data_IF_507740335953
#
_entry.id   IF_507740335953
#
_cell.length_a   1.000
_cell.length_b   1.000
_cell.length_c   1.000
_cell.angle_alpha   90.00
_cell.angle_beta   90.00
_cell.angle_gamma   90.00
#
_symmetry.space_group_name_H-M   'P 1'
#
loop_
_entity.id
_entity.type
_entity.pdbx_description
1 polymer ?
#
# COMPACT_ATOMS: atom_id res chain seq x y z
N UNK A 1 -28.64 17.15 9.25
CA UNK A 1 -27.34 17.24 9.32
C UNK A 1 -26.04 16.58 10.02
N UNK A 2 -26.01 15.80 10.93
CA UNK A 2 -25.52 14.57 11.37
C UNK A 2 -25.12 13.52 10.24
N UNK A 3 -26.38 12.89 9.72
CA UNK A 3 -26.63 12.06 8.86
C UNK A 3 -25.98 12.68 7.66
N UNK A 4 -26.34 13.72 7.23
CA UNK A 4 -25.64 14.20 5.79
C UNK A 4 -23.58 14.07 6.08
N UNK A 5 -23.08 13.84 7.39
CA UNK A 5 -21.76 13.88 7.67
C UNK A 5 -21.57 12.87 7.64
N UNK A 6 -22.17 11.62 8.08
CA UNK A 6 -21.75 10.14 8.37
C UNK A 6 -21.90 9.70 6.77
N UNK A 7 -22.97 9.84 6.05
CA UNK A 7 -23.06 9.41 4.55
C UNK A 7 -21.95 10.09 3.55
N UNK A 8 -21.27 11.40 4.14
CA UNK A 8 -20.23 11.65 3.31
C UNK A 8 -18.93 10.50 4.01
N UNK A 9 -18.93 10.30 4.80
CA UNK A 9 -17.79 9.75 5.14
C UNK A 9 -17.90 8.10 5.05
N UNK A 10 -19.06 7.49 4.55
CA UNK A 10 -19.37 6.43 4.42
C UNK A 10 -19.24 6.67 2.91
N UNK A 11 -19.96 7.53 1.78
CA UNK A 11 -19.33 7.64 0.36
C UNK A 11 -17.86 7.48 0.26
N UNK A 12 -16.84 7.93 0.89
CA UNK A 12 -15.42 8.31 0.86
C UNK A 12 -15.16 7.25 0.64
N UNK A 13 -15.03 6.03 2.18
CA UNK A 13 -14.57 5.18 2.74
C UNK A 13 -15.25 3.82 1.00
N UNK A 14 -16.71 3.87 0.53
CA UNK A 14 -16.73 3.20 -0.33
C UNK A 14 -16.16 3.62 -1.87
N UNK A 15 -15.77 4.59 -2.08
CA UNK A 15 -15.20 5.44 -2.95
C UNK A 15 -13.84 4.67 -3.10
N UNK A 16 -12.73 4.78 -2.20
CA UNK A 16 -11.60 4.20 -1.42
C UNK A 16 -11.41 3.12 -1.82
N UNK A 17 -12.89 2.40 -1.50
CA UNK A 17 -12.43 0.81 -1.90
C UNK A 17 -12.88 -0.23 -3.06
N UNK A 18 -13.77 1.11 -3.56
CA UNK A 18 -13.75 0.87 -5.43
C UNK A 18 -12.69 1.20 -6.12
N UNK A 19 -12.31 1.78 -6.17
CA UNK A 19 -11.19 2.90 -6.43
C UNK A 19 -9.79 1.98 -6.37
N UNK A 20 -9.61 1.50 -4.89
CA UNK A 20 -8.75 0.29 -5.23
C UNK A 20 -8.85 -0.79 -5.92
N UNK A 21 -10.13 -1.55 -5.95
CA UNK A 21 -10.60 -2.70 -6.65
C UNK A 21 -10.50 -2.51 -8.23
N UNK A 22 -10.48 -1.48 -8.54
CA UNK A 22 -10.80 -1.03 -10.12
C UNK A 22 -9.69 -0.70 -10.40
N UNK A 23 -8.55 -0.51 -9.52
CA UNK A 23 -7.37 -0.31 -9.67
C UNK A 23 -6.40 -1.47 -10.24
N UNK A 24 -6.76 -2.05 -8.97
CA UNK A 24 -6.51 -3.92 -9.24
C UNK A 24 -6.74 -4.66 -10.30
N UNK A 25 -8.18 -4.70 -10.51
CA UNK A 25 -8.61 -5.33 -11.88
C UNK A 25 -8.13 -4.64 -12.95
N UNK A 26 -7.92 -3.26 -13.06
CA UNK A 26 -7.86 -2.77 -14.80
C UNK A 26 -5.83 -2.91 -14.71
N UNK A 27 -5.10 -2.88 -13.18
CA UNK A 27 -3.65 -2.46 -13.33
C UNK A 27 -2.22 -3.84 -13.38
N UNK A 28 -3.54 -4.19 -12.11
CA UNK A 28 -2.89 -5.47 -11.83
C UNK A 28 -2.64 -7.13 -12.50
N UNK A 29 -1.77 -7.99 -12.09
CA UNK A 29 -0.33 -7.68 -11.67
C UNK A 29 0.35 -6.88 -12.51
N UNK A 30 0.88 -5.98 -12.05
CA UNK A 30 2.04 -5.02 -12.50
C UNK A 30 3.28 -5.19 -12.05
N UNK A 31 3.73 -5.71 -13.48
CA UNK A 31 5.29 -5.58 -13.26
C UNK A 31 6.18 -4.16 -12.86
N UNK A 32 6.70 -4.40 -11.84
CA UNK A 32 7.48 -2.74 -11.38
C UNK A 32 9.08 -2.64 -11.79
N UNK A 33 9.72 -3.48 -11.41
CA UNK A 33 10.88 -3.77 -11.93
C UNK A 33 10.84 -4.93 -12.41
N UNK A 34 12.25 -5.80 -12.38
CA UNK A 34 12.65 -7.09 -12.74
C UNK A 34 12.77 -8.03 -12.18
N UNK A 35 12.12 -7.98 -10.65
CA UNK A 35 12.19 -8.50 -9.14
C UNK A 35 10.87 -8.51 -8.32
N UNK A 36 10.21 -7.30 -8.87
CA UNK A 36 8.96 -6.77 -8.09
C UNK A 36 7.74 -6.48 -9.28
N UNK A 37 6.77 -7.37 -8.43
CA UNK A 37 5.40 -7.40 -9.17
C UNK A 37 4.37 -6.47 -8.08
N UNK A 38 3.59 -5.88 -8.65
CA UNK A 38 2.50 -5.10 -7.54
C UNK A 38 1.10 -5.92 -8.08
N UNK A 39 0.80 -7.09 -7.41
CA UNK A 39 -0.24 -8.11 -7.15
C UNK A 39 -1.44 -7.41 -7.40
N UNK A 40 -1.20 -6.96 -6.33
CA UNK A 40 -3.41 -5.81 -6.15
C UNK A 40 -3.14 -4.86 -4.69
N UNK A 41 -3.97 -4.52 -4.55
CA UNK A 41 -4.09 -2.87 -3.63
C UNK A 41 -5.73 -3.35 -3.22
N UNK A 42 -5.32 -2.95 -1.94
CA UNK A 42 -6.92 -3.12 -0.91
C UNK A 42 -7.54 -2.02 -0.19
N UNK A 43 -8.52 -1.48 -0.02
CA UNK A 43 -8.31 -0.46 1.35
C UNK A 43 -9.38 -1.20 1.85
N UNK A 44 -9.04 -1.14 3.04
CA UNK A 44 -10.05 -1.47 4.32
C UNK A 44 -10.26 -0.04 5.05
N UNK A 45 -11.70 0.04 5.11
CA UNK A 45 -11.85 0.93 6.08
C UNK A 45 -12.11 0.83 7.65
N UNK A 46 -11.91 1.48 8.45
CA UNK A 46 -11.89 1.87 9.57
C UNK A 46 -12.28 3.25 10.39
N UNK A 47 -12.30 3.04 11.83
CA UNK A 47 -12.53 4.33 12.57
C UNK A 47 -11.83 5.25 12.26
N UNK A 48 -10.62 5.69 11.95
CA UNK A 48 -9.64 6.26 12.04
C UNK A 48 -9.19 7.03 10.38
N UNK A 49 -9.79 6.52 9.24
CA UNK A 49 -9.34 7.20 8.18
C UNK A 49 -9.45 5.99 7.28
N UNK A 50 -9.29 4.65 7.59
CA UNK A 50 -8.84 3.21 6.74
C UNK A 50 -7.44 3.02 6.37
N UNK A 51 -6.99 2.19 5.89
CA UNK A 51 -5.92 1.61 5.40
C UNK A 51 -5.73 1.23 3.91
N UNK A 52 -4.69 1.53 3.19
CA UNK A 52 -4.39 1.14 1.90
C UNK A 52 -3.22 0.08 1.88
N UNK A 53 -3.95 -1.08 1.76
CA UNK A 53 -2.73 -1.42 1.24
C UNK A 53 -2.35 -2.53 0.24
N UNK A 54 -0.71 -2.58 -0.32
CA UNK A 54 -0.19 -2.55 -1.47
C UNK A 54 0.28 -4.35 -1.08
N UNK A 55 -0.22 -5.14 -1.91
CA UNK A 55 1.20 -6.66 -2.30
C UNK A 55 1.55 -6.50 -2.90
N UNK A 56 2.59 -6.61 -2.62
CA UNK A 56 4.23 -7.24 -4.07
C UNK A 56 4.66 -8.47 -3.82
N UNK A 57 4.82 -9.40 -4.71
CA UNK A 57 5.68 -10.17 -4.70
C UNK A 57 6.72 -9.64 -5.24
N UNK A 58 7.88 -10.71 -4.80
CA UNK A 58 9.56 -10.78 -5.45
C UNK A 58 9.78 -12.17 -6.02
N UNK A 59 10.50 -12.00 -6.90
CA UNK A 59 11.03 -12.72 -7.75
C UNK A 59 12.78 -12.91 -7.69
N UNK A 60 13.03 -13.37 -6.10
CA UNK A 60 14.52 -12.85 -5.66
C UNK A 60 15.49 -14.49 -5.75
N UNK A 61 16.90 -14.36 -5.87
CA UNK A 61 17.86 -15.29 -5.77
C UNK A 61 17.85 -15.62 -4.11
N UNK A 62 18.83 -16.33 -4.04
CA UNK A 62 19.04 -16.15 -2.79
C UNK A 62 19.97 -15.34 -2.08
N UNK A 63 20.66 -15.08 -2.99
CA UNK A 63 22.03 -13.92 -3.02
C UNK A 63 21.03 -12.46 -2.38
N UNK A 64 20.05 -12.42 -3.80
CA UNK A 64 19.54 -11.06 -3.38
C UNK A 64 18.56 -11.10 -2.63
N UNK A 65 17.94 -12.10 -1.84
CA UNK A 65 17.06 -11.99 -0.36
C UNK A 65 17.88 -11.68 0.77
N UNK A 66 18.86 -12.13 0.52
CA UNK A 66 20.19 -12.23 1.59
C UNK A 66 20.45 -10.63 1.99
N UNK A 67 20.70 -9.56 0.45
CA UNK A 67 20.97 -8.28 0.55
C UNK A 67 19.91 -7.84 0.99
N UNK A 68 18.55 -7.92 0.46
CA UNK A 68 17.53 -7.35 0.71
C UNK A 68 17.46 -7.33 2.46
N UNK A 69 17.75 -8.30 3.18
CA UNK A 69 17.65 -8.20 4.51
C UNK A 69 18.58 -7.17 5.19
N UNK A 70 19.56 -7.16 4.37
CA UNK A 70 20.45 -6.39 5.53
C UNK A 70 20.27 -4.72 4.11
N UNK A 71 18.71 -4.32 3.55
CA UNK A 71 18.55 -3.19 3.49
C UNK A 71 17.23 -2.47 3.90
N UNK A 72 16.81 -3.59 4.87
CA UNK A 72 14.98 -3.13 5.29
C UNK A 72 15.40 -1.67 5.83
N UNK A 73 15.82 -1.11 6.32
CA UNK A 73 16.04 0.35 6.83
C UNK A 73 15.89 1.11 5.52
N UNK A 74 16.64 0.99 4.75
CA UNK A 74 16.95 1.85 3.22
C UNK A 74 15.47 1.92 2.53
N UNK A 75 15.22 0.50 2.41
CA UNK A 75 13.59 0.17 1.71
C UNK A 75 12.03 1.12 2.41
N UNK A 76 12.43 0.59 3.67
CA UNK A 76 11.70 1.35 4.99
C UNK A 76 11.38 3.10 4.37
N UNK A 77 12.83 4.04 4.08
CA UNK A 77 12.87 5.75 3.62
C UNK A 77 12.49 5.53 2.79
N UNK A 78 12.79 4.63 1.19
CA UNK A 78 12.25 4.72 0.22
C UNK A 78 10.44 5.00 -0.02
N UNK A 79 9.88 3.91 1.10
CA UNK A 79 8.50 3.71 0.71
C UNK A 79 7.79 5.12 1.89
N UNK A 80 8.30 5.43 2.38
CA UNK A 80 8.08 6.55 3.12
C UNK A 80 8.07 7.69 2.37
N UNK A 81 9.28 7.67 1.18
CA UNK A 81 8.96 9.06 0.30
C UNK A 81 7.89 9.00 -0.77
N UNK A 82 7.64 7.84 -1.25
CA UNK A 82 6.32 7.28 -1.88
C UNK A 82 5.44 7.29 -1.36
N UNK A 83 4.95 7.20 -0.12
CA UNK A 83 3.82 8.06 1.03
C UNK A 83 3.99 8.97 0.40
N UNK A 84 4.37 10.21 0.67
CA UNK A 84 4.78 11.29 0.97
C UNK A 84 4.60 12.04 -0.10
N UNK A 85 4.99 12.04 -1.70
CA UNK A 85 5.32 12.60 -2.30
C UNK A 85 4.40 12.01 -3.70
N UNK A 86 3.71 10.79 -3.56
CA UNK A 86 3.25 10.04 -4.62
C UNK A 86 1.99 10.78 -5.09
N UNK A 87 1.50 11.67 -6.11
CA UNK A 87 0.44 12.08 -6.58
C UNK A 87 -1.04 11.52 -6.51
N UNK A 88 -1.01 10.13 -6.86
CA UNK A 88 -1.82 9.09 -6.78
C UNK A 88 -2.53 9.28 -5.34
N UNK A 89 -1.56 9.80 -4.36
CA UNK A 89 -1.84 9.02 -2.98
C UNK A 89 -2.26 10.42 -2.14
N UNK A 90 -2.53 11.56 -2.62
CA UNK A 90 -2.98 13.07 -2.28
C UNK A 90 -4.19 12.76 -1.42
N UNK A 91 -5.50 12.07 -1.77
CA UNK A 91 -6.40 12.26 -1.60
C UNK A 91 -6.41 11.14 -0.09
N UNK A 92 -5.95 10.10 -0.42
CA UNK A 92 -5.20 9.33 0.66
C UNK A 92 -4.94 9.80 1.80
N UNK A 93 -3.90 10.53 1.45
CA UNK A 93 -2.75 11.31 2.74
C UNK A 93 -3.71 12.59 3.43
N UNK A 94 -4.63 13.31 2.17
CA UNK A 94 -5.68 14.10 3.27
C UNK A 94 -6.72 13.51 3.88
N UNK A 95 -6.99 12.48 3.73
CA UNK A 95 -8.04 11.28 4.63
C UNK A 95 -7.83 11.20 5.19
N UNK A 96 -5.90 11.15 5.74
CA UNK A 96 -5.40 10.45 6.98
C UNK A 96 -5.39 8.92 6.82
N UNK A 97 -5.46 8.65 5.85
CA UNK A 97 -5.48 6.87 5.53
C UNK A 97 -3.99 6.95 5.70
N UNK A 98 -3.50 5.26 6.46
CA UNK A 98 -2.89 4.66 6.56
C UNK A 98 -2.11 3.51 5.34
N UNK A 99 -0.99 3.32 5.52
CA UNK A 99 -0.27 2.98 4.53
C UNK A 99 0.51 1.76 4.71
N UNK A 100 0.17 0.33 3.89
CA UNK A 100 1.03 -0.77 4.35
C UNK A 100 1.66 -1.36 2.96
N UNK A 101 2.86 -1.69 2.89
CA UNK A 101 3.25 -2.32 1.94
C UNK A 101 3.57 -3.98 2.43
N UNK A 102 3.34 -4.92 1.72
CA UNK A 102 3.04 -6.41 2.15
C UNK A 102 4.35 -7.02 1.02
N UNK A 103 5.60 -7.35 1.49
CA UNK A 103 6.63 -7.92 0.03
C UNK A 103 6.70 -9.42 0.51
N UNK A 104 6.21 -10.45 -0.21
CA UNK A 104 6.05 -11.80 -0.40
C UNK A 104 7.02 -12.34 -1.76
N UNK A 105 7.42 -13.32 -1.47
CA UNK A 105 8.26 -14.21 -2.21
C UNK A 105 7.29 -15.16 -2.91
N UNK A 106 7.59 -14.61 -3.97
CA UNK A 106 6.64 -15.13 -5.75
C UNK A 106 6.73 -16.59 -6.05
N UNK A 107 7.79 -16.94 -5.11
CA UNK A 107 8.22 -18.55 -5.63
C UNK A 107 7.30 -19.62 -4.29
N UNK A 108 7.09 -18.86 -2.99
CA UNK A 108 6.96 -19.88 -1.80
C UNK A 108 5.73 -19.05 -1.37
N UNK A 109 5.46 -17.74 -1.59
CA UNK A 109 4.22 -16.91 -1.18
C UNK A 109 4.45 -16.86 0.25
N UNK A 110 5.30 -16.77 1.23
CA UNK A 110 5.74 -16.37 2.07
C UNK A 110 5.84 -15.18 2.83
N UNK A 111 5.56 -14.16 3.48
CA UNK A 111 5.90 -12.72 3.56
C UNK A 111 7.33 -12.46 4.08
N UNK A 112 7.89 -11.83 3.20
CA UNK A 112 9.29 -11.47 3.65
C UNK A 112 9.11 -10.07 4.63
N UNK A 113 8.95 -8.80 4.25
CA UNK A 113 8.66 -7.54 4.82
C UNK A 113 7.37 -7.00 5.12
N UNK A 114 6.54 -6.05 5.84
CA UNK A 114 5.60 -5.27 5.63
C UNK A 114 6.69 -4.16 6.33
N UNK A 115 6.04 -2.70 5.54
CA UNK A 115 5.76 -1.81 6.24
C UNK A 115 4.65 -1.28 6.17
N UNK A 116 4.52 -0.29 7.80
CA UNK A 116 3.69 0.80 7.85
C UNK A 116 3.43 2.08 7.96
N UNK A 117 3.06 2.86 7.55
CA UNK A 117 3.04 4.14 7.93
C UNK A 117 1.98 4.80 7.78
N UNK A 118 1.43 5.11 9.42
CA UNK A 118 0.51 6.22 9.79
C UNK A 118 0.46 7.29 9.55
N UNK A 119 -0.74 8.21 9.45
CA UNK A 119 -1.05 9.24 9.84
C UNK A 119 0.47 10.44 9.78
N UNK A 120 0.63 9.69 11.19
CA UNK A 120 1.71 10.89 12.04
C UNK A 120 3.23 10.51 11.01
N UNK A 121 3.39 9.51 10.58
CA UNK A 121 4.85 9.33 9.91
C UNK A 121 4.91 9.90 8.86
N UNK A 122 4.24 9.89 7.70
CA UNK A 122 3.76 10.69 6.68
C UNK A 122 3.40 12.24 6.81
N UNK A 123 3.42 12.78 7.80
CA UNK A 123 3.23 14.01 7.98
C UNK A 123 3.99 15.63 7.92
#
# INVERSE_FOLDING_TARGET
>A
MVMLLVSCQEKRAQRFEREAREFTETNCPQQMDAMTCLDSMVYVPDEQGGELIQYYSLKLTSEQRAEMMNKLGAINDVNLRIVRNSIPFTKYREAGVSFTFIYRDATVGDKIVEYHFAKEDYE
#
